data_IF_030136004154
#
_entry.id   IF_030136004154
#
_cell.length_a   1.000
_cell.length_b   1.000
_cell.length_c   1.000
_cell.angle_alpha   90.00
_cell.angle_beta   90.00
_cell.angle_gamma   90.00
#
_symmetry.space_group_name_H-M   'P 1'
#
loop_
_entity.id
_entity.type
_entity.pdbx_description
1 polymer ?
#
# COMPACT_ATOMS: atom_id res chain seq x y z
N UNK A 1 13.19 1.88 -3.11
CA UNK A 1 11.89 1.77 -2.69
C UNK A 1 10.39 2.50 -3.38
N UNK A 2 9.47 2.22 -4.00
CA UNK A 2 9.02 3.54 -4.39
C UNK A 2 7.74 4.60 -2.99
N UNK A 3 7.19 5.33 -3.09
CA UNK A 3 7.33 6.37 -2.42
C UNK A 3 5.40 6.30 -2.48
N UNK A 4 4.35 6.50 -1.83
CA UNK A 4 3.19 6.60 -2.64
C UNK A 4 2.21 8.19 -1.35
N UNK A 5 1.65 8.84 -2.00
CA UNK A 5 1.09 10.20 -1.38
C UNK A 5 -0.41 10.11 -2.00
N UNK A 6 -1.54 10.26 -1.11
CA UNK A 6 -2.70 10.45 -1.52
C UNK A 6 -3.32 11.50 -0.31
N UNK A 7 -4.27 12.74 -1.40
CA UNK A 7 -5.11 13.15 -0.49
C UNK A 7 -6.67 13.28 -0.85
N UNK A 8 -7.47 12.57 -0.14
CA UNK A 8 -8.84 12.79 -0.08
C UNK A 8 -9.17 14.52 0.25
N UNK A 9 -10.42 15.05 -0.53
CA UNK A 9 -11.12 16.23 0.39
C UNK A 9 -12.43 15.69 0.12
N UNK A 10 -13.39 16.00 0.78
CA UNK A 10 -14.65 15.60 0.53
C UNK A 10 -15.49 16.85 0.34
N UNK A 11 -15.26 18.27 0.84
CA UNK A 11 -15.38 19.78 0.33
C UNK A 11 -15.19 20.55 -0.33
N UNK A 12 -13.90 20.17 -0.78
CA UNK A 12 -12.58 21.23 -1.45
C UNK A 12 -12.69 20.73 -2.89
N UNK A 13 -12.41 21.08 -3.82
CA UNK A 13 -12.04 20.77 -5.52
C UNK A 13 -10.50 21.23 -5.45
N UNK A 14 -9.91 19.19 -5.32
CA UNK A 14 -8.19 19.36 -5.50
C UNK A 14 -7.81 19.36 -6.80
N UNK A 15 -8.73 19.88 -8.15
CA UNK A 15 -8.23 19.55 -9.24
C UNK A 15 -7.37 20.88 -9.37
N UNK A 16 -6.98 21.91 -8.58
CA UNK A 16 -5.82 22.96 -8.69
C UNK A 16 -5.33 22.82 -7.65
N UNK A 17 -5.09 21.75 -7.08
CA UNK A 17 -3.96 21.59 -5.65
C UNK A 17 -2.82 20.90 -5.90
N UNK A 18 -2.39 21.51 -7.25
CA UNK A 18 -0.91 20.96 -7.85
C UNK A 18 0.43 20.84 -6.96
N UNK A 19 0.16 22.44 -6.92
CA UNK A 19 1.65 22.99 -5.60
C UNK A 19 1.76 21.89 -4.69
N UNK A 20 0.35 21.47 -3.84
CA UNK A 20 0.37 20.93 -2.91
C UNK A 20 0.74 19.41 -2.12
N UNK A 21 0.37 18.84 -3.83
CA UNK A 21 0.73 17.38 -3.37
C UNK A 21 2.18 17.37 -4.13
N UNK A 22 2.54 18.22 -4.68
CA UNK A 22 3.81 18.20 -5.62
C UNK A 22 4.86 18.27 -4.43
N UNK A 23 4.74 19.49 -3.62
CA UNK A 23 5.78 19.51 -2.23
C UNK A 23 5.50 18.14 -1.17
N UNK A 24 4.56 17.71 -1.06
CA UNK A 24 4.11 16.50 -0.66
C UNK A 24 4.67 14.99 -0.86
N UNK A 25 4.59 14.96 -2.34
CA UNK A 25 5.49 14.33 -3.37
C UNK A 25 7.29 14.46 -3.01
N UNK A 26 7.54 15.51 -3.27
CA UNK A 26 8.84 16.19 -3.03
C UNK A 26 9.77 15.30 -1.83
N UNK A 27 8.96 15.48 -0.79
CA UNK A 27 9.68 14.76 0.31
C UNK A 27 10.25 13.43 1.02
N UNK A 28 9.52 12.86 -0.06
CA UNK A 28 9.93 11.36 -0.70
C UNK A 28 10.31 11.12 -1.90
N UNK A 29 11.17 11.66 -2.62
CA UNK A 29 12.19 11.78 -3.73
C UNK A 29 12.88 10.56 -3.42
N UNK A 30 13.65 10.47 -2.58
CA UNK A 30 14.97 9.42 -1.94
C UNK A 30 14.22 8.54 -1.93
N UNK A 31 12.91 7.84 -1.89
CA UNK A 31 12.07 6.39 -2.08
C UNK A 31 12.35 5.74 -3.37
N UNK A 32 12.04 6.93 -4.53
CA UNK A 32 12.21 6.77 -5.72
C UNK A 32 12.25 7.58 -6.88
N UNK A 33 13.93 8.08 -7.13
CA UNK A 33 14.39 8.95 -7.58
C UNK A 33 13.85 8.99 -9.10
N UNK A 34 13.54 8.04 -10.06
CA UNK A 34 13.49 7.74 -11.15
C UNK A 34 12.45 8.11 -11.84
N UNK A 35 11.39 7.85 -11.35
CA UNK A 35 10.36 9.09 -11.58
C UNK A 35 9.40 9.60 -10.83
N UNK A 36 8.34 10.31 -11.59
CA UNK A 36 7.15 10.84 -10.79
C UNK A 36 6.23 10.66 -11.85
N UNK A 37 4.93 10.57 -10.67
CA UNK A 37 3.70 10.86 -11.50
C UNK A 37 2.29 11.69 -10.48
N UNK A 38 1.63 12.04 -11.25
CA UNK A 38 0.32 12.82 -10.16
C UNK A 38 -0.73 12.93 -11.22
N UNK A 39 -2.07 12.63 -10.42
CA UNK A 39 -3.23 12.41 -10.71
C UNK A 39 -4.03 13.38 -9.99
N UNK A 40 -4.78 13.76 -10.46
CA UNK A 40 -5.93 14.90 -9.92
C UNK A 40 -7.37 14.80 -10.12
N UNK A 41 -8.27 15.08 -9.26
CA UNK A 41 -9.90 14.66 -9.68
C UNK A 41 -10.47 16.15 -8.82
N UNK A 42 -11.59 16.47 -8.58
CA UNK A 42 -12.30 17.13 -7.70
C UNK A 42 -11.97 16.91 -6.48
N UNK A 43 -12.28 15.57 -5.80
CA UNK A 43 -12.08 14.75 -4.72
C UNK A 43 -11.02 14.04 -4.32
N UNK A 44 -10.17 13.79 -4.94
CA UNK A 44 -8.76 13.09 -4.69
C UNK A 44 -7.68 13.41 -5.93
N UNK A 45 -6.56 13.50 -5.06
CA UNK A 45 -5.44 13.63 -5.76
C UNK A 45 -4.34 12.72 -5.14
N UNK A 46 -3.46 12.40 -6.26
CA UNK A 46 -2.63 10.85 -5.65
C UNK A 46 -1.48 11.44 -6.27
N UNK A 47 -0.40 10.94 -5.42
CA UNK A 47 0.80 10.86 -5.84
C UNK A 47 1.88 10.06 -5.90
N UNK A 48 2.99 9.87 -6.67
CA UNK A 48 3.76 8.47 -6.91
C UNK A 48 5.43 8.96 -6.83
N UNK A 49 6.16 8.49 -6.05
CA UNK A 49 7.97 8.09 -6.33
C UNK A 49 8.27 7.22 -6.86
N UNK A 50 8.90 7.04 -7.97
CA UNK A 50 9.06 5.81 -8.29
C UNK A 50 10.46 5.07 -8.73
N UNK A 51 11.12 4.34 -7.94
CA UNK A 51 11.71 3.07 -8.30
C UNK A 51 11.67 2.43 -9.09
N UNK A 52 12.25 2.58 -9.88
CA UNK A 52 11.98 1.26 -11.81
C UNK A 52 13.25 -0.05 -11.24
N UNK A 53 12.55 -1.00 -10.61
CA UNK A 53 12.56 -2.31 -10.71
C UNK A 53 12.07 -2.95 -11.48
N UNK A 54 11.17 -3.37 -12.27
CA UNK A 54 10.41 -3.99 -13.21
C UNK A 54 9.83 -2.99 -14.58
N UNK A 55 9.47 -3.32 -15.42
CA UNK A 55 8.51 -2.46 -16.49
C UNK A 55 8.57 -1.15 -16.65
N UNK A 56 9.72 -0.14 -17.10
CA UNK A 56 10.44 0.60 -16.75
C UNK A 56 9.02 1.87 -17.09
N UNK A 57 7.99 1.12 -18.35
CA UNK A 57 6.74 2.11 -19.71
C UNK A 57 5.52 1.19 -19.10
N UNK A 58 5.67 0.55 -18.75
CA UNK A 58 4.07 -0.31 -18.49
C UNK A 58 3.76 -0.29 -16.42
N UNK A 59 4.32 0.01 -15.83
CA UNK A 59 4.24 0.43 -14.40
C UNK A 59 4.11 1.97 -14.19
N UNK A 60 4.16 2.81 -15.04
CA UNK A 60 3.67 4.59 -14.84
C UNK A 60 2.38 4.51 -13.79
N UNK A 61 2.64 5.05 -12.54
CA UNK A 61 1.81 5.43 -11.65
C UNK A 61 1.92 6.97 -10.55
N UNK A 62 0.22 7.65 -10.43
CA UNK A 62 -0.59 6.71 -10.41
C UNK A 62 -1.64 5.96 -11.40
N UNK A 63 -1.71 4.64 -11.51
CA UNK A 63 -2.29 4.03 -12.72
C UNK A 63 -3.47 4.27 -12.71
N UNK A 64 -4.24 4.93 -13.94
CA UNK A 64 -5.73 5.22 -14.05
C UNK A 64 -5.91 3.60 -15.14
N UNK A 65 -7.25 3.20 -14.72
CA UNK A 65 -8.29 2.47 -15.42
C UNK A 65 -9.77 2.79 -15.39
N UNK A 66 -10.53 2.48 -16.32
CA UNK A 66 -11.66 3.25 -16.77
C UNK A 66 -12.53 1.62 -17.42
N UNK A 67 -13.47 1.72 -16.61
CA UNK A 67 -14.75 0.52 -17.32
C UNK A 67 -15.92 1.39 -17.54
N UNK A 68 -16.21 1.78 -18.82
CA UNK A 68 -17.41 2.60 -18.62
C UNK A 68 -17.54 4.10 -18.16
N UNK A 69 -18.47 4.43 -17.30
CA UNK A 69 -18.28 5.87 -16.51
C UNK A 69 -17.53 5.24 -15.27
N UNK A 70 -16.72 4.17 -14.70
CA UNK A 70 -16.58 3.97 -13.80
C UNK A 70 -14.87 4.17 -13.68
N UNK A 71 -13.54 5.05 -13.19
CA UNK A 71 -12.83 5.21 -13.18
C UNK A 71 -12.08 4.92 -11.96
N UNK A 72 -11.00 4.06 -12.15
CA UNK A 72 -10.10 3.69 -11.05
C UNK A 72 -8.54 4.14 -10.53
N UNK A 73 -8.35 4.67 -9.69
CA UNK A 73 -6.94 5.21 -9.96
C UNK A 73 -6.20 4.34 -8.57
N UNK A 74 -4.82 3.90 -9.37
CA UNK A 74 -3.62 3.14 -7.96
C UNK A 74 -2.90 3.87 -7.73
N UNK A 75 -1.94 4.07 -6.36
CA UNK A 75 -0.91 4.26 -6.07
C UNK A 75 -0.54 3.11 -5.09
N UNK A 76 0.79 2.53 -5.80
CA UNK A 76 1.25 0.91 -4.67
C UNK A 76 2.72 1.35 -4.81
N UNK A 77 3.27 0.93 -3.58
CA UNK A 77 4.87 0.62 -3.11
C UNK A 77 4.64 -0.93 -2.91
N UNK A 78 5.37 -1.38 -3.37
CA UNK A 78 5.25 -2.81 -3.05
C UNK A 78 6.06 -3.79 -4.59
N UNK A 79 5.60 -4.98 -4.05
CA UNK A 79 6.15 -6.12 -5.44
C UNK A 79 4.85 -7.33 -4.78
N UNK A 80 4.55 -7.55 -5.95
CA UNK A 80 3.19 -8.76 -5.77
C UNK A 80 3.66 -10.25 -6.61
N UNK A 81 4.18 -10.94 -5.64
CA UNK A 81 4.88 -11.87 -5.67
C UNK A 81 3.96 -13.23 -6.76
N UNK A 82 3.22 -13.51 -6.17
CA UNK A 82 2.56 -14.06 -7.32
C UNK A 82 1.95 -13.99 -8.57
N UNK A 83 2.34 -12.73 -9.23
CA UNK A 83 1.58 -11.92 -10.20
C UNK A 83 1.23 -12.81 -11.35
N UNK A 84 2.12 -13.35 -11.75
CA UNK A 84 2.14 -14.44 -12.60
C UNK A 84 0.84 -15.49 -12.39
N UNK A 85 0.31 -16.13 -11.38
CA UNK A 85 -0.53 -17.21 -11.36
C UNK A 85 -1.80 -16.23 -11.07
N UNK A 86 -1.91 -14.84 -10.41
CA UNK A 86 -3.17 -14.09 -10.30
C UNK A 86 -3.40 -13.69 -11.53
N UNK A 87 -2.29 -13.38 -12.80
CA UNK A 87 -2.62 -12.56 -13.82
C UNK A 87 -3.16 -13.90 -15.16
N UNK A 88 -3.00 -15.41 -14.75
CA UNK A 88 -3.65 -16.28 -15.05
C UNK A 88 -5.04 -16.47 -14.99
N UNK A 89 -5.28 -16.25 -13.75
CA UNK A 89 -6.50 -16.71 -12.82
C UNK A 89 -7.33 -15.18 -13.72
N UNK A 90 -7.33 -14.24 -13.52
CA UNK A 90 -7.82 -13.27 -14.15
C UNK A 90 -8.08 -13.27 -15.22
N UNK A 91 -7.22 -13.43 -16.18
CA UNK A 91 -7.70 -13.50 -17.33
C UNK A 91 -8.54 -14.54 -17.75
N UNK A 92 -8.67 -15.92 -16.98
CA UNK A 92 -9.78 -17.26 -17.08
C UNK A 92 -10.79 -16.50 -16.61
N UNK A 93 -11.09 -15.27 -15.90
CA UNK A 93 -12.59 -14.38 -15.97
C UNK A 93 -12.55 -13.42 -16.49
N UNK A 94 -11.37 -13.31 -17.63
CA UNK A 94 -12.16 -12.35 -19.01
C UNK A 94 -11.38 -11.39 -18.81
N UNK A 95 -10.42 -10.95 -17.78
CA UNK A 95 -9.54 -9.38 -17.17
C UNK A 95 -8.70 -9.67 -18.75
N UNK A 96 -8.33 -8.54 -19.17
CA UNK A 96 -7.34 -8.21 -20.36
C UNK A 96 -6.10 -7.36 -19.64
N UNK A 97 -4.78 -7.58 -20.23
CA UNK A 97 -3.68 -6.81 -19.82
C UNK A 97 -3.25 -6.04 -20.59
N UNK A 98 -2.72 -4.85 -19.91
CA UNK A 98 -1.84 -3.88 -21.65
C UNK A 98 -0.53 -3.94 -20.95
N UNK A 99 -0.07 -4.02 -19.63
CA UNK A 99 1.32 -4.08 -19.54
C UNK A 99 1.91 -5.55 -18.41
N UNK A 100 3.16 -6.17 -18.66
CA UNK A 100 3.85 -6.70 -17.40
C UNK A 100 4.24 -6.42 -16.02
N UNK A 101 3.44 -5.35 -15.90
CA UNK A 101 3.55 -4.89 -14.22
C UNK A 101 2.75 -5.37 -13.55
N UNK A 102 2.72 -6.09 -12.47
CA UNK A 102 2.45 -6.70 -10.95
C UNK A 102 1.28 -5.57 -10.67
N UNK A 103 1.52 -4.15 -10.94
CA UNK A 103 0.72 -2.67 -10.78
C UNK A 103 -0.64 -2.76 -11.43
N UNK A 104 -0.51 -3.28 -12.67
CA UNK A 104 -2.01 -3.72 -13.34
C UNK A 104 -2.33 -5.25 -12.95
N UNK A 105 -1.51 -5.90 -12.50
CA UNK A 105 -2.20 -7.39 -11.95
C UNK A 105 -3.06 -6.78 -10.39
N UNK A 106 -2.58 -6.06 -9.55
CA UNK A 106 -2.99 -5.56 -8.48
C UNK A 106 -4.32 -5.00 -8.84
N UNK A 107 -4.13 -4.07 -9.67
CA UNK A 107 -5.78 -3.12 -10.07
C UNK A 107 -7.04 -4.10 -10.56
N UNK A 108 -6.31 -5.18 -11.25
CA UNK A 108 -7.32 -6.26 -11.80
C UNK A 108 -7.78 -6.80 -10.77
N UNK A 109 -6.59 -7.14 -9.84
CA UNK A 109 -7.34 -8.37 -8.19
C UNK A 109 -8.34 -7.57 -7.89
N UNK A 110 -8.12 -6.28 -7.47
CA UNK A 110 -8.97 -4.87 -7.27
C UNK A 110 -10.33 -5.25 -7.55
N UNK A 111 -10.71 -4.91 -8.75
CA UNK A 111 -11.89 -4.89 -9.94
C UNK A 111 -12.32 -6.39 -9.56
N UNK A 112 -12.20 -7.20 -9.87
CA UNK A 112 -12.25 -8.37 -9.81
C UNK A 112 -13.62 -8.81 -8.26
N UNK A 113 -12.65 -8.82 -7.07
CA UNK A 113 -13.01 -8.80 -5.68
C UNK A 113 -13.10 -7.38 -4.68
N UNK A 114 -12.80 -6.67 -5.43
CA UNK A 114 -12.69 -5.44 -4.19
C UNK A 114 -12.03 -5.51 -3.18
N UNK A 115 -12.76 -4.96 -2.10
CA UNK A 115 -11.56 -4.99 -0.42
C UNK A 115 -11.31 -6.19 -0.34
N UNK A 116 -11.67 -7.34 -0.74
CA UNK A 116 -11.17 -9.03 -0.41
C UNK A 116 -9.99 -9.14 -1.43
N UNK A 117 -9.25 -8.59 -2.37
CA UNK A 117 -8.58 -8.84 -3.22
C UNK A 117 -6.98 -8.98 -2.36
N UNK A 118 -7.00 -8.01 -1.04
CA UNK A 118 -6.17 -8.48 -0.26
C UNK A 118 -5.61 -9.96 0.05
N UNK A 119 -6.93 -11.09 0.31
CA UNK A 119 -6.94 -12.46 0.11
C UNK A 119 -5.83 -13.30 -0.66
N UNK A 120 -5.71 -12.52 -2.17
CA UNK A 120 -5.11 -13.12 -2.62
C UNK A 120 -4.08 -12.67 -3.46
N UNK A 121 -3.73 -11.29 -2.71
CA UNK A 121 -2.03 -10.73 -3.08
C UNK A 121 -1.30 -11.72 -1.88
N UNK A 122 0.22 -12.50 -2.83
CA UNK A 122 1.39 -12.77 -2.18
C UNK A 122 2.56 -11.69 -2.28
N UNK A 123 2.43 -10.83 -1.48
CA UNK A 123 3.79 -9.91 -1.62
C UNK A 123 4.39 -8.93 -0.36
N UNK A 124 5.14 -7.42 -0.61
CA UNK A 124 5.03 -6.57 0.38
C UNK A 124 4.52 -5.84 -0.66
N UNK A 125 3.55 -4.92 0.20
CA UNK A 125 2.94 -3.88 -0.25
C UNK A 125 2.21 -2.83 0.40
N UNK A 126 2.35 -1.70 0.00
CA UNK A 126 1.15 -0.04 0.78
C UNK A 126 0.47 0.08 -0.68
N UNK A 127 -0.82 0.39 -0.27
CA UNK A 127 -1.15 0.39 -2.37
C UNK A 127 -2.61 1.43 -1.09
N UNK A 128 -2.94 2.66 -2.34
CA UNK A 128 -4.01 3.26 -2.16
C UNK A 128 -4.34 3.15 -3.26
N UNK A 129 -6.11 2.87 -3.14
CA UNK A 129 -7.06 2.41 -4.47
C UNK A 129 -8.00 3.92 -4.42
N UNK A 130 -8.40 4.69 -5.34
CA UNK A 130 -9.87 5.34 -5.61
C UNK A 130 -10.80 5.37 -6.13
N UNK A 131 -11.76 4.66 -5.87
CA UNK A 131 -12.85 4.83 -6.94
C UNK A 131 -13.90 6.07 -6.93
N UNK A 132 -13.68 6.70 -8.10
CA UNK A 132 -14.41 7.97 -8.41
C UNK A 132 -15.55 7.74 -8.55
N UNK A 133 -16.18 7.11 -8.78
CA UNK A 133 -17.88 7.06 -8.99
C UNK A 133 -18.45 6.65 -7.84
N UNK A 134 -17.36 5.25 -7.07
CA UNK A 134 -18.19 5.69 -5.48
C UNK A 134 -17.40 6.57 -4.34
N UNK A 135 -16.74 7.76 -4.88
CA UNK A 135 -16.02 8.41 -3.77
C UNK A 135 -15.35 7.70 -2.56
N UNK A 136 -14.77 6.59 -3.24
CA UNK A 136 -14.52 5.50 -1.99
C UNK A 136 -12.95 5.07 -2.44
N UNK A 137 -12.37 5.52 -0.68
CA UNK A 137 -10.59 5.07 -0.99
C UNK A 137 -10.79 3.82 -0.12
N UNK A 138 -9.54 2.66 -0.53
CA UNK A 138 -9.81 1.42 -0.23
C UNK A 138 -7.96 2.12 -0.07
N UNK A 139 -7.21 1.28 1.45
CA UNK A 139 -6.18 1.33 2.13
C UNK A 139 -5.49 -0.02 1.94
N UNK A 140 -4.88 -0.51 1.98
CA UNK A 140 -3.99 -1.82 2.44
C UNK A 140 -2.53 -1.98 2.58
N UNK A 141 -1.92 -2.40 3.53
CA UNK A 141 -0.42 -2.78 3.64
C UNK A 141 -0.73 -4.27 4.16
N UNK A 142 0.79 -4.83 3.80
CA UNK A 142 0.91 -6.17 4.03
C UNK A 142 0.93 -6.95 5.05
N UNK A 143 1.03 -8.40 4.85
CA UNK A 143 0.92 -9.32 5.65
C UNK A 143 1.36 -8.50 7.28
N UNK A 144 2.98 -8.61 7.14
CA UNK A 144 3.69 -8.37 8.07
C UNK A 144 4.39 -6.14 8.28
N UNK A 145 3.84 -5.65 7.47
CA UNK A 145 3.92 -4.14 7.61
C UNK A 145 5.49 -4.43 6.61
N UNK A 146 5.72 -4.78 6.13
CA UNK A 146 7.05 -4.60 4.89
C UNK A 146 7.31 -2.82 4.48
N UNK A 147 6.20 -2.80 4.26
CA UNK A 147 6.06 -1.55 3.61
C UNK A 147 5.04 -0.49 4.33
N UNK A 148 5.60 0.84 4.38
CA UNK A 148 4.91 1.78 5.64
C UNK A 148 4.11 2.30 4.83
N UNK A 149 3.00 2.78 5.69
CA UNK A 149 1.65 3.95 5.54
C UNK A 149 0.91 4.05 6.42
N UNK A 150 1.17 5.25 6.69
CA UNK A 150 0.82 6.47 7.51
C UNK A 150 -0.93 6.95 6.81
N UNK A 151 -1.51 7.61 7.78
CA UNK A 151 -2.76 8.60 7.39
C UNK A 151 -3.19 9.43 8.41
N UNK A 152 -3.77 10.15 8.20
CA UNK A 152 -4.53 11.04 9.00
C UNK A 152 -5.84 11.77 9.04
N UNK A 153 -6.94 12.07 9.09
CA UNK A 153 -8.25 12.46 9.15
C UNK A 153 -7.89 13.80 9.78
N UNK A 154 -8.34 15.13 9.55
CA UNK A 154 -8.55 16.13 9.99
C UNK A 154 -9.60 17.01 8.96
N UNK A 155 -11.12 16.91 9.78
CA UNK A 155 -12.40 17.50 9.04
C UNK A 155 -12.38 16.88 7.92
N UNK A 156 -12.66 17.18 6.65
CA UNK A 156 -13.01 16.76 5.04
C UNK A 156 -11.75 15.63 4.68
N UNK A 157 -10.45 16.48 5.17
CA UNK A 157 -9.30 15.94 4.65
C UNK A 157 -8.79 14.78 5.46
N UNK A 158 -8.42 13.78 4.31
CA UNK A 158 -7.53 13.02 4.67
C UNK A 158 -6.00 12.62 3.76
N UNK A 159 -5.22 12.43 3.93
CA UNK A 159 -4.04 12.34 4.06
C UNK A 159 -3.46 10.92 4.11
N UNK A 160 -2.59 10.26 3.55
CA UNK A 160 -2.05 8.86 3.03
C UNK A 160 -0.46 9.14 2.40
N UNK A 161 0.35 8.39 3.42
CA UNK A 161 1.58 8.61 2.34
C UNK A 161 2.67 7.58 2.98
N UNK A 162 3.47 7.09 2.48
CA UNK A 162 4.52 6.31 3.11
C UNK A 162 5.40 6.60 3.86
N UNK A 163 5.56 7.81 4.17
CA UNK A 163 6.06 8.60 5.65
C UNK A 163 5.39 9.60 6.09
N UNK A 164 5.48 9.82 7.33
CA UNK A 164 4.80 10.63 8.23
C UNK A 164 4.96 12.32 7.27
N UNK A 165 6.47 12.57 6.73
CA UNK A 165 6.88 14.07 6.43
C UNK A 165 5.75 14.49 5.29
N UNK A 166 5.54 13.88 4.75
CA UNK A 166 4.97 14.06 3.15
C UNK A 166 3.37 14.48 3.73
N UNK A 167 2.86 13.84 4.58
CA UNK A 167 2.00 14.02 5.09
C UNK A 167 1.93 15.72 6.00
N UNK A 168 3.02 15.90 6.58
CA UNK A 168 3.39 17.20 7.74
C UNK A 168 3.64 17.78 6.72
N UNK A 169 3.96 18.19 5.04
CA UNK A 169 3.96 18.84 4.24
C UNK A 169 2.91 19.60 3.88
N UNK A 170 1.68 19.08 4.21
CA UNK A 170 0.35 19.27 3.87
C UNK A 170 -0.05 20.95 4.83
N UNK A 171 -0.17 21.96 4.35
CA UNK A 171 -0.38 23.16 5.22
C UNK A 171 -1.79 22.85 6.33
N UNK A 172 -2.87 21.80 6.13
CA UNK A 172 -3.52 21.82 7.37
C UNK A 172 -2.95 20.74 8.31
N UNK A 173 -1.62 20.69 8.07
CA UNK A 173 -1.14 19.40 9.18
C UNK A 173 0.09 20.23 9.81
N UNK A 174 -0.70 20.27 10.98
CA UNK A 174 0.63 20.90 12.21
C UNK A 174 1.80 19.55 13.36
N UNK A 175 2.96 19.85 13.02
CA UNK A 175 4.02 18.70 13.35
C UNK A 175 3.66 18.75 15.04
N UNK A 176 2.87 18.67 15.87
CA UNK A 176 2.08 18.67 17.10
C UNK A 176 2.93 16.86 17.48
N UNK A 177 3.46 17.13 18.75
CA UNK A 177 3.60 15.89 19.84
C UNK A 177 2.27 16.32 20.72
N UNK A 178 1.88 15.25 21.20
CA UNK A 178 1.29 14.44 22.42
C UNK A 178 1.76 13.65 23.41
N UNK A 179 1.32 13.51 24.49
CA UNK A 179 2.12 12.22 25.48
C UNK A 179 2.29 11.12 25.21
N UNK A 180 1.41 10.81 23.77
CA UNK A 180 2.31 9.23 23.51
C UNK A 180 3.06 9.34 22.93
N UNK A 181 2.89 10.71 21.58
CA UNK A 181 4.10 10.54 20.33
C UNK A 181 5.67 10.90 21.45
N UNK A 182 5.47 11.58 22.40
CA UNK A 182 7.02 11.69 23.51
C UNK A 182 6.83 10.09 23.99
N UNK A 183 5.67 9.42 24.82
CA UNK A 183 6.44 8.33 24.64
C UNK A 183 6.61 7.18 23.71
N UNK A 184 6.45 6.99 22.40
CA UNK A 184 6.94 6.42 21.38
C UNK A 184 8.17 7.17 20.77
N UNK A 185 8.67 8.33 21.21
CA UNK A 185 9.93 8.71 21.00
C UNK A 185 11.28 8.23 21.93
N UNK A 186 10.91 8.51 23.27
CA UNK A 186 11.74 8.01 24.62
C UNK A 186 11.65 7.19 25.03
N UNK A 187 10.49 6.67 25.07
CA UNK A 187 10.03 5.45 25.67
C UNK A 187 10.47 4.17 24.59
N UNK A 188 9.76 4.10 24.06
CA UNK A 188 9.76 2.57 23.15
C UNK A 188 11.03 2.65 21.99
N UNK A 189 11.59 3.62 22.00
CA UNK A 189 12.53 3.94 21.15
C UNK A 189 13.62 2.57 21.09
N UNK A 190 14.35 1.76 19.94
CA UNK A 190 13.34 2.36 18.26
C UNK A 190 12.43 1.43 18.09
N UNK A 191 11.45 0.72 19.00
CA UNK A 191 10.52 0.38 18.30
C UNK A 191 9.64 1.21 18.21
N UNK A 192 8.08 0.87 18.07
CA UNK A 192 6.85 1.46 17.72
C UNK A 192 5.92 0.84 18.19
N UNK A 193 4.85 1.24 18.94
CA UNK A 193 3.20 0.87 18.83
C UNK A 193 2.92 0.58 17.65
N UNK A 194 2.37 -0.75 16.98
CA UNK A 194 2.20 -0.83 15.52
C UNK A 194 0.63 -0.11 15.58
N UNK A 195 0.36 0.94 15.29
CA UNK A 195 -0.73 1.88 14.42
C UNK A 195 -0.30 3.34 15.04
N UNK A 196 0.88 4.05 15.49
CA UNK A 196 1.00 4.82 16.25
C UNK A 196 1.81 5.47 15.48
N UNK A 197 1.72 6.97 14.77
CA UNK A 197 2.38 7.82 13.67
C UNK A 197 3.55 8.78 14.16
N UNK A 198 3.28 9.02 15.98
CA UNK A 198 4.29 9.86 16.69
C UNK A 198 3.31 11.26 16.74
N UNK A 199 3.06 11.70 15.59
CA UNK A 199 2.67 12.84 15.90
C UNK A 199 1.01 13.21 15.90
N UNK A 200 0.27 13.98 16.67
CA UNK A 200 -0.78 13.84 16.79
C UNK A 200 -2.06 13.66 16.20
N UNK A 201 -2.62 12.80 16.79
CA UNK A 201 -3.96 12.06 15.61
C UNK A 201 -2.90 11.52 13.51
N UNK A 202 -1.81 11.33 13.71
CA UNK A 202 -1.27 10.68 12.64
C UNK A 202 -1.13 9.03 13.15
N UNK A 203 -1.94 8.42 12.17
CA UNK A 203 -1.55 6.91 12.38
C UNK A 203 -1.02 6.11 11.50
N UNK A 204 -0.52 5.04 11.36
CA UNK A 204 0.40 3.85 11.00
C UNK A 204 -0.73 2.77 10.28
N UNK A 205 -0.74 2.65 9.60
CA UNK A 205 -1.86 1.33 8.99
C UNK A 205 -1.29 0.23 9.42
N UNK A 206 -1.74 -0.89 10.73
CA UNK A 206 -1.39 -1.75 11.55
C UNK A 206 -0.46 -3.16 9.73
N UNK A 207 0.05 -3.96 10.37
CA UNK A 207 0.39 -4.99 9.22
C UNK A 207 -0.84 -5.82 9.17
N UNK A 208 -1.33 -6.22 7.94
CA UNK A 208 -2.25 -7.19 7.87
C UNK A 208 -3.61 -6.62 7.39
N UNK A 209 -3.43 -5.15 7.83
CA UNK A 209 -5.06 -4.60 7.66
C UNK A 209 -4.98 -3.40 6.28
N UNK A 210 -6.32 -3.37 6.10
CA UNK A 210 -6.93 -2.65 5.25
C UNK A 210 -7.82 -1.40 5.85
N UNK A 211 -7.73 -0.31 5.25
CA UNK A 211 -9.07 0.40 5.27
C UNK A 211 -9.64 0.75 4.27
N UNK A 212 -11.02 1.23 4.38
CA UNK A 212 -11.98 1.42 3.01
C UNK A 212 -12.93 2.59 4.29
N UNK A 213 -12.97 3.70 3.15
CA UNK A 213 -13.24 5.21 3.46
C UNK A 213 -14.07 5.72 2.70
N UNK A 214 -15.09 6.23 3.11
CA UNK A 214 -16.24 6.92 2.24
C UNK A 214 -16.38 7.99 2.56
N UNK A 215 -17.33 8.97 2.39
CA UNK A 215 -18.32 9.70 2.93
C UNK A 215 -18.67 9.64 4.04
N UNK A 216 -19.58 8.62 4.43
CA UNK A 216 -20.05 8.18 4.98
C UNK A 216 -19.49 7.46 6.11
N UNK A 217 -18.02 6.96 6.16
CA UNK A 217 -17.35 6.99 7.33
C UNK A 217 -16.15 6.33 7.00
N UNK A 218 -15.36 5.56 7.77
CA UNK A 218 -14.25 4.98 7.64
C UNK A 218 -14.55 3.03 8.48
N UNK A 219 -14.38 2.00 7.38
CA UNK A 219 -13.93 0.59 8.38
C UNK A 219 -12.83 0.51 8.10
N UNK A 220 -12.06 -0.21 9.10
CA UNK A 220 -10.92 -0.87 9.20
C UNK A 220 -11.11 -2.30 9.43
N UNK A 221 -10.08 -3.15 8.68
CA UNK A 221 -10.50 -4.99 8.56
C UNK A 221 -8.70 -5.57 8.75
N UNK A 222 -9.02 -6.07 9.66
CA UNK A 222 -7.56 -7.16 9.79
C UNK A 222 -8.06 -8.14 8.65
N UNK A 223 -7.04 -8.49 7.91
CA UNK A 223 -7.24 -8.88 7.03
C UNK A 223 -6.68 -10.61 6.82
N UNK A 224 -5.65 -10.20 7.56
CA UNK A 224 -3.83 -11.10 7.85
C UNK A 224 -3.95 -10.92 9.32
N UNK A 225 -3.42 -12.37 10.13
CA UNK A 225 -2.70 -12.13 11.24
C UNK A 225 -2.40 -13.44 11.40
N UNK A 226 -0.80 -13.27 11.39
CA UNK A 226 -0.08 -14.73 12.06
C UNK A 226 -0.45 -15.55 13.60
N UNK A 227 -0.75 -16.48 13.14
CA UNK A 227 -1.41 -17.68 13.74
C UNK A 227 -0.25 -18.67 14.13
N UNK A 228 0.24 -18.46 16.08
CA UNK A 228 1.43 -19.18 16.31
C UNK A 228 0.65 -20.45 16.49
N UNK A 229 1.15 -21.47 16.23
CA UNK A 229 0.87 -23.02 16.56
C UNK A 229 1.63 -23.57 17.17
N UNK A 230 1.52 -24.36 18.67
CA UNK A 230 2.96 -25.16 19.41
C UNK A 230 3.69 -25.66 18.00
N UNK A 231 5.08 -25.58 18.44
CA UNK A 231 5.96 -26.50 17.61
C UNK A 231 6.55 -28.21 18.32
N UNK A 232 5.36 -28.77 17.59
CA UNK A 232 5.42 -30.32 17.79
C UNK A 232 7.00 -30.97 17.66
N UNK A 233 7.26 -30.56 16.76
CA UNK A 233 8.88 -31.02 16.13
C UNK A 233 9.91 -31.18 17.07
N UNK A 234 10.70 -32.53 17.55
CA UNK A 234 11.33 -32.39 18.08
C UNK A 234 12.82 -31.81 17.15
N UNK A 235 14.10 -32.21 18.28
CA UNK A 235 15.35 -31.31 17.60
C UNK A 235 15.74 -31.74 15.50
N UNK A 236 15.49 -32.75 16.29
CA UNK A 236 15.96 -33.73 15.05
C UNK A 236 15.16 -33.28 13.64
N UNK A 237 13.88 -33.33 13.77
CA UNK A 237 12.58 -33.05 12.53
C UNK A 237 13.20 -31.33 12.17
N UNK A 238 13.10 -30.63 13.03
CA UNK A 238 13.32 -29.24 13.19
C UNK A 238 14.68 -28.68 12.32
N UNK A 239 15.63 -29.57 12.82
CA UNK A 239 16.93 -29.38 12.18
C UNK A 239 16.92 -29.90 10.79
N UNK A 240 15.93 -31.12 10.66
CA UNK A 240 15.87 -31.57 9.40
C UNK A 240 14.96 -30.47 7.97
N UNK A 241 14.02 -29.92 9.12
CA UNK A 241 13.21 -29.06 8.37
C UNK A 241 14.06 -28.01 7.35
N UNK A 242 14.86 -27.45 8.86
CA UNK A 242 15.80 -25.86 8.64
C UNK A 242 16.89 -26.36 7.36
N UNK A 243 17.39 -27.55 7.31
CA UNK A 243 18.24 -27.56 6.62
C UNK A 243 17.48 -27.91 5.07
N UNK A 244 16.41 -28.50 5.07
CA UNK A 244 15.76 -28.73 3.66
C UNK A 244 15.18 -27.20 2.83
N UNK A 245 14.68 -26.51 3.76
CA UNK A 245 14.83 -24.71 3.27
C UNK A 245 15.77 -24.47 2.31
N UNK A 246 17.78 -24.60 2.97
CA UNK A 246 18.44 -24.37 2.25
C UNK A 246 19.17 -25.62 1.50
N UNK A 247 18.50 -26.34 1.27
CA UNK A 247 18.87 -27.27 0.01
C UNK A 247 18.38 -26.49 -1.75
N UNK A 248 19.39 -25.67 -1.85
CA UNK A 248 19.28 -25.26 -2.91
C UNK A 248 18.96 -26.51 -4.26
N UNK A 249 17.94 -26.57 -4.88
CA UNK A 249 17.93 -27.46 -5.97
C UNK A 249 19.02 -27.40 -7.27
N UNK A 250 19.75 -28.48 -7.37
CA UNK A 250 20.68 -28.43 -8.46
C UNK A 250 19.69 -27.97 -9.70
N UNK A 251 20.14 -27.15 -10.04
CA UNK A 251 19.86 -26.20 -11.54
C UNK A 251 18.36 -27.63 -12.46
N UNK A 252 17.35 -27.40 -12.04
CA UNK A 252 16.16 -27.92 -12.78
C UNK A 252 14.45 -27.84 -11.79
N UNK A 253 14.28 -26.09 -12.37
CA UNK A 253 12.63 -25.91 -12.31
C UNK A 253 12.31 -26.12 -11.05
N UNK A 254 11.57 -24.93 -10.65
CA UNK A 254 10.61 -24.55 -9.87
C UNK A 254 11.21 -23.74 -8.15
N UNK A 255 10.73 -22.48 -7.92
CA UNK A 255 11.14 -22.08 -6.84
C UNK A 255 9.92 -22.56 -5.93
N UNK A 256 10.54 -23.23 -4.61
CA UNK A 256 9.37 -23.34 -3.53
C UNK A 256 8.88 -22.04 -3.45
N UNK A 257 7.50 -21.69 -3.60
CA UNK A 257 6.62 -20.97 -3.20
C UNK A 257 6.42 -21.44 -1.28
N UNK A 258 7.22 -20.76 -0.78
CA UNK A 258 6.33 -20.53 1.04
C UNK A 258 5.18 -19.99 0.89
N UNK A 259 4.46 -21.10 1.55
CA UNK A 259 2.70 -21.09 1.60
C UNK A 259 2.55 -19.93 2.63
N UNK A 260 2.41 -19.14 2.91
CA UNK A 260 2.15 -18.14 3.74
C UNK A 260 0.61 -17.53 4.19
#
# INVERSE_FOLDING_TARGET
>A
MSGIVGWIDWEQDLSTQEEILYEMTQTIQHRGPDAEGFWFSPRAALGHRRLIVTDPEGGRQPMVKQYGDRRYVLTFNGEIYNDSELRKELQERGHTFKTDSDTEVLLHTYLEWEEDCVQHLNGMFAFGIWDEAKQKLFLARDHMGIKPLFYVERGNTLLFASEIKAILAHPAIQPELDAQGLGENFGNGPMRTPGVGVFKGIQELRAGHSITITREGKRVTRYWKLESKPHTDDLDTTAALFASFWRIPSAGNSVPTCLW
#
